data_IF_645845806250
#
_entry.id   IF_645845806250
#
_cell.length_a   1.000
_cell.length_b   1.000
_cell.length_c   1.000
_cell.angle_alpha   90.00
_cell.angle_beta   90.00
_cell.angle_gamma   90.00
#
_symmetry.space_group_name_H-M   'P 1'
#
loop_
_entity.id
_entity.type
_entity.pdbx_description
1 polymer ?
#
# COMPACT_ATOMS: atom_id res chain seq x y z
N UNK A 1 14.85 45.75 -42.35
CA UNK A 1 14.98 47.37 -41.24
C UNK A 1 13.53 46.81 -40.06
N UNK A 2 13.85 46.23 -39.05
CA UNK A 2 12.99 46.17 -38.14
C UNK A 2 14.08 46.96 -36.70
N UNK A 3 13.27 48.00 -35.97
CA UNK A 3 13.42 48.60 -35.17
C UNK A 3 13.93 47.78 -33.69
N UNK A 4 14.95 47.46 -32.94
CA UNK A 4 15.20 47.16 -31.65
C UNK A 4 14.28 47.24 -30.50
N UNK A 5 14.13 47.03 -29.74
CA UNK A 5 13.22 47.29 -28.30
C UNK A 5 14.55 48.06 -27.68
N UNK A 6 14.41 49.23 -26.41
CA UNK A 6 14.71 50.09 -26.15
C UNK A 6 14.97 49.11 -24.50
N UNK A 7 15.98 49.63 -23.41
CA UNK A 7 15.99 49.12 -22.30
C UNK A 7 15.64 49.46 -20.87
N UNK A 8 15.04 48.45 -20.45
CA UNK A 8 13.62 48.64 -18.96
C UNK A 8 14.81 49.03 -17.89
N UNK A 9 14.64 50.04 -17.19
CA UNK A 9 15.67 50.24 -16.05
C UNK A 9 15.38 50.13 -14.78
N UNK A 10 16.01 49.34 -13.64
CA UNK A 10 15.69 48.96 -11.82
C UNK A 10 15.09 49.53 -11.35
N UNK A 11 14.17 49.01 -11.08
CA UNK A 11 13.03 49.28 -9.65
C UNK A 11 13.46 48.84 -8.24
N UNK A 12 13.70 49.66 -7.31
CA UNK A 12 14.32 49.60 -6.02
C UNK A 12 14.29 48.43 -5.21
N UNK A 13 15.25 48.64 -4.48
CA UNK A 13 15.00 47.29 -2.72
C UNK A 13 13.73 47.94 -2.15
N UNK A 14 13.47 46.78 -1.47
CA UNK A 14 12.29 46.84 -0.45
C UNK A 14 12.73 45.45 0.60
N UNK A 15 13.01 45.53 1.69
CA UNK A 15 13.61 45.24 2.87
C UNK A 15 13.06 43.86 3.15
N UNK A 16 14.08 43.26 3.75
CA UNK A 16 13.75 42.23 5.17
C UNK A 16 12.61 42.47 5.87
N UNK A 17 12.18 41.39 5.96
CA UNK A 17 11.50 40.70 6.81
C UNK A 17 11.66 39.32 6.68
N UNK A 18 12.43 38.70 7.92
CA UNK A 18 13.07 37.89 8.42
C UNK A 18 12.12 37.12 9.37
N UNK A 19 11.11 35.99 8.64
CA UNK A 19 10.29 35.65 9.58
C UNK A 19 10.85 33.97 9.35
N UNK A 20 11.08 33.94 10.63
CA UNK A 20 11.13 32.38 10.92
C UNK A 20 10.58 31.66 10.76
N UNK A 21 9.96 30.60 10.30
CA UNK A 21 8.92 29.86 9.98
C UNK A 21 9.38 28.57 10.74
N UNK A 22 9.64 28.33 11.97
CA UNK A 22 9.32 27.28 12.42
C UNK A 22 8.28 26.40 12.22
N UNK A 23 8.62 25.18 11.51
CA UNK A 23 7.71 24.04 11.22
C UNK A 23 6.00 23.73 11.70
N UNK A 24 5.64 24.85 11.47
CA UNK A 24 4.42 24.13 12.05
C UNK A 24 3.74 23.25 11.00
N UNK A 25 3.98 21.89 11.39
CA UNK A 25 2.84 21.20 10.49
C UNK A 25 1.77 21.65 10.62
N UNK A 26 1.24 21.65 9.23
CA UNK A 26 -0.48 22.27 8.89
C UNK A 26 -1.32 21.01 10.03
N UNK A 27 -1.88 20.89 10.81
CA UNK A 27 -2.95 20.30 11.29
C UNK A 27 -3.87 20.33 10.30
N UNK A 28 -3.84 19.13 8.97
CA UNK A 28 -4.82 19.27 8.43
C UNK A 28 -5.78 17.91 9.26
N UNK A 29 -6.40 18.95 9.93
CA UNK A 29 -7.63 18.49 10.56
C UNK A 29 -8.40 17.16 9.44
N UNK A 30 -8.41 16.51 9.17
CA UNK A 30 -9.72 15.67 8.24
C UNK A 30 -10.34 16.28 8.71
N UNK A 31 -10.94 17.30 7.74
CA UNK A 31 -12.36 17.85 7.75
C UNK A 31 -12.76 16.37 7.46
N UNK A 32 -13.64 15.79 8.69
CA UNK A 32 -14.42 15.11 8.44
C UNK A 32 -16.07 15.98 8.19
N UNK A 33 -16.31 16.00 7.30
CA UNK A 33 -17.59 16.73 6.71
C UNK A 33 -18.51 16.62 8.11
N UNK A 34 -18.59 17.43 8.88
CA UNK A 34 -19.67 17.70 9.97
C UNK A 34 -20.72 17.99 9.23
N UNK A 35 -21.19 17.10 8.77
CA UNK A 35 -22.60 17.30 8.44
C UNK A 35 -23.76 17.72 9.01
N UNK A 36 -24.40 18.82 9.31
CA UNK A 36 -25.47 19.21 10.24
C UNK A 36 -26.13 18.45 10.82
N UNK A 37 -26.41 18.04 11.65
CA UNK A 37 -27.35 16.48 12.60
C UNK A 37 -28.82 17.16 11.94
N UNK A 38 -29.50 16.30 11.27
CA UNK A 38 -30.47 15.30 12.14
C UNK A 38 -29.83 14.41 12.25
N UNK A 39 -30.57 13.46 13.63
CA UNK A 39 -29.88 12.40 14.21
C UNK A 39 -29.93 11.75 13.14
N UNK A 40 -29.00 11.49 11.98
CA UNK A 40 -29.12 10.35 11.28
C UNK A 40 -28.97 8.80 12.47
N UNK A 41 -30.45 8.10 11.62
CA UNK A 41 -31.06 6.55 12.49
C UNK A 41 -30.42 5.55 11.94
N UNK A 42 -29.83 4.43 12.16
CA UNK A 42 -29.78 3.21 11.27
C UNK A 42 -31.37 2.55 12.71
N UNK A 43 -32.01 1.95 11.61
CA UNK A 43 -33.71 1.14 11.96
C UNK A 43 -33.06 -0.18 11.48
N UNK A 44 -33.26 -1.23 11.86
CA UNK A 44 -33.35 -2.54 11.79
C UNK A 44 -34.43 -3.47 12.38
N UNK A 45 -34.99 -3.75 11.52
CA UNK A 45 -35.97 -5.46 11.30
C UNK A 45 -35.49 -6.20 11.29
N UNK A 46 -34.85 -6.92 12.58
CA UNK A 46 -34.33 -8.79 12.74
C UNK A 46 -34.70 -9.47 13.40
N UNK A 47 -34.57 -10.49 13.05
CA UNK A 47 -35.22 -11.85 13.65
C UNK A 47 -34.93 -12.49 15.27
N UNK A 48 -34.60 -11.26 15.79
CA UNK A 48 -34.10 -11.36 17.17
C UNK A 48 -35.52 -11.22 17.87
N UNK A 49 -35.92 -11.73 19.57
CA UNK A 49 -36.66 -11.74 20.43
C UNK A 49 -36.63 -10.25 21.52
N UNK A 50 -37.75 -9.96 21.72
CA UNK A 50 -37.81 -8.77 22.91
C UNK A 50 -36.89 -8.95 23.64
N UNK A 51 -35.89 -8.14 24.01
CA UNK A 51 -34.71 -8.28 24.29
C UNK A 51 -33.29 -9.06 24.43
N UNK A 52 -33.36 -9.29 22.89
CA UNK A 52 -32.12 -9.40 22.27
C UNK A 52 -31.28 -8.88 22.16
N UNK A 53 -29.71 -8.35 21.68
CA UNK A 53 -29.17 -7.40 21.36
C UNK A 53 -28.69 -7.41 19.73
N UNK A 54 -28.36 -6.14 19.48
CA UNK A 54 -28.10 -6.18 18.14
C UNK A 54 -26.69 -5.19 18.37
N UNK A 55 -25.65 -5.25 17.58
CA UNK A 55 -24.39 -4.41 17.59
C UNK A 55 -24.17 -3.64 16.32
N UNK A 56 -23.77 -2.85 16.45
CA UNK A 56 -23.25 -1.95 15.15
C UNK A 56 -21.50 -2.15 15.50
N UNK A 57 -21.11 -2.15 14.06
CA UNK A 57 -19.68 -2.25 14.28
C UNK A 57 -18.60 -1.09 13.29
N UNK A 58 -18.07 -0.70 13.24
CA UNK A 58 -17.20 -0.11 12.21
C UNK A 58 -16.16 -1.35 11.73
N UNK A 59 -16.18 -1.19 10.18
CA UNK A 59 -15.19 -2.11 9.58
C UNK A 59 -13.85 -0.81 9.41
N UNK A 60 -12.62 -1.20 9.61
CA UNK A 60 -11.72 -0.47 8.99
C UNK A 60 -10.50 -1.97 8.91
N UNK A 61 -10.68 -2.33 7.34
CA UNK A 61 -9.47 -3.37 6.98
C UNK A 61 -10.20 -4.56 7.73
N UNK A 62 -8.78 -5.00 8.34
CA UNK A 62 -9.30 -6.32 9.68
C UNK A 62 -9.85 -5.98 10.84
N UNK A 63 -9.82 -4.56 11.31
CA UNK A 63 -9.96 -4.04 12.12
C UNK A 63 -11.56 -4.40 12.42
N UNK A 64 -12.55 -4.32 13.83
CA UNK A 64 -14.08 -3.97 13.55
C UNK A 64 -14.40 -3.97 15.54
N UNK A 65 -14.70 -2.20 16.04
CA UNK A 65 -14.52 -1.43 17.08
C UNK A 65 -16.65 -1.86 16.88
N UNK A 66 -16.56 -2.00 18.07
CA UNK A 66 -17.80 -1.64 18.88
C UNK A 66 -18.40 -0.50 18.87
N UNK A 67 -19.44 -0.01 17.88
CA UNK A 67 -19.65 1.78 17.79
C UNK A 67 -20.98 1.98 18.79
N UNK A 68 -22.01 0.74 19.20
CA UNK A 68 -22.96 0.62 19.83
C UNK A 68 -24.16 -0.58 20.11
N UNK A 69 -24.78 -0.67 21.25
CA UNK A 69 -25.43 -1.98 20.90
C UNK A 69 -27.03 -1.81 21.39
N UNK A 70 -27.84 -2.28 20.53
CA UNK A 70 -29.23 -1.89 20.58
C UNK A 70 -30.10 -2.99 21.05
N UNK A 71 -30.88 -2.96 21.93
CA UNK A 71 -31.72 -4.18 22.51
C UNK A 71 -33.31 -4.16 21.10
N UNK A 72 -33.77 -4.98 21.08
CA UNK A 72 -34.81 -4.94 20.08
C UNK A 72 -35.66 -5.53 20.84
N UNK A 73 -37.03 -4.86 20.39
CA UNK A 73 -38.37 -4.38 20.72
C UNK A 73 -39.58 -6.21 20.66
N UNK A 74 -40.35 -5.64 21.26
CA UNK A 74 -41.31 -7.21 20.72
C UNK A 74 -41.39 -7.69 19.13
N UNK A 75 -41.11 -6.63 18.13
CA UNK A 75 -41.22 -6.87 17.02
C UNK A 75 -40.12 -7.35 16.35
N UNK A 76 -38.83 -7.45 17.00
CA UNK A 76 -37.24 -7.23 16.69
C UNK A 76 -36.99 -6.40 16.04
N UNK A 77 -37.57 -5.03 15.98
CA UNK A 77 -37.23 -3.62 15.61
C UNK A 77 -35.83 -3.37 17.20
N UNK A 78 -34.41 -2.88 15.70
CA UNK A 78 -33.70 -1.98 17.04
C UNK A 78 -33.31 -1.12 15.85
N UNK A 79 -32.99 0.32 17.25
CA UNK A 79 -32.43 1.70 16.30
C UNK A 79 -31.27 1.88 17.03
N UNK A 80 -30.13 2.41 16.41
CA UNK A 80 -28.51 2.91 16.53
C UNK A 80 -28.75 4.76 16.05
N UNK A 81 -28.15 5.18 17.25
CA UNK A 81 -27.94 6.55 16.54
C UNK A 81 -26.97 6.44 16.45
N UNK A 82 -26.70 7.40 14.99
CA UNK A 82 -25.56 7.44 14.35
C UNK A 82 -24.10 8.05 15.33
N UNK A 83 -22.85 7.55 15.72
CA UNK A 83 -21.96 7.92 16.90
C UNK A 83 -21.13 9.47 16.06
N UNK A 84 -21.26 9.88 16.97
CA UNK A 84 -20.42 11.24 16.83
C UNK A 84 -19.07 11.54 16.01
N UNK A 85 -18.83 11.91 14.80
CA UNK A 85 -17.62 11.60 13.58
C UNK A 85 -17.70 10.14 12.92
N UNK A 86 -19.05 9.59 12.67
CA UNK A 86 -19.40 8.58 11.70
C UNK A 86 -18.60 8.85 10.69
N UNK A 87 -17.62 7.71 9.64
CA UNK A 87 -17.18 8.21 8.40
C UNK A 87 -18.47 7.29 7.51
N UNK A 88 -18.13 7.85 6.20
CA UNK A 88 -19.22 7.82 4.70
C UNK A 88 -18.58 5.78 4.79
N UNK A 89 -18.85 5.14 4.25
CA UNK A 89 -18.48 3.68 4.27
C UNK A 89 -19.62 2.72 4.73
N UNK A 90 -19.09 1.42 5.26
CA UNK A 90 -19.53 0.16 5.53
C UNK A 90 -19.24 0.29 6.92
N UNK A 91 -20.72 0.14 7.07
CA UNK A 91 -20.53 -0.81 8.91
C UNK A 91 -21.38 -1.96 9.07
N UNK A 92 -21.19 -2.53 9.74
CA UNK A 92 -21.45 -3.95 10.43
C UNK A 92 -23.09 -3.84 11.24
N UNK A 93 -23.83 -4.40 11.01
CA UNK A 93 -24.95 -4.40 12.19
C UNK A 93 -25.00 -6.13 12.26
N UNK A 94 -25.06 -6.67 13.64
CA UNK A 94 -24.39 -7.83 14.49
C UNK A 94 -25.71 -8.59 15.29
N UNK A 95 -26.25 -9.51 14.64
CA UNK A 95 -27.49 -10.31 16.11
C UNK A 95 -26.92 -11.89 15.99
N UNK A 96 -27.52 -12.38 16.91
CA UNK A 96 -27.40 -13.60 17.61
C UNK A 96 -26.85 -14.93 16.58
N UNK A 97 -27.27 -14.86 14.96
CA UNK A 97 -27.29 -16.12 14.07
C UNK A 97 -27.23 -15.07 12.56
N UNK A 98 -26.79 -13.93 12.90
CA UNK A 98 -26.80 -13.20 11.39
C UNK A 98 -25.96 -12.13 11.48
N UNK A 99 -25.26 -11.40 10.35
CA UNK A 99 -25.10 -10.11 10.50
C UNK A 99 -25.71 -9.83 9.19
N UNK A 100 -24.88 -8.41 8.54
CA UNK A 100 -25.36 -7.75 7.19
C UNK A 100 -24.60 -6.41 7.57
N UNK A 101 -24.04 -5.80 6.06
CA UNK A 101 -23.48 -4.64 5.93
C UNK A 101 -24.30 -3.42 5.55
N UNK A 102 -24.12 -2.48 6.35
CA UNK A 102 -24.76 -1.58 5.76
C UNK A 102 -23.73 -0.69 5.33
N UNK A 103 -24.48 0.53 3.91
CA UNK A 103 -23.57 0.97 3.21
C UNK A 103 -23.78 2.90 3.79
N UNK A 104 -23.99 3.19 4.65
CA UNK A 104 -23.94 4.85 5.23
C UNK A 104 -23.72 6.27 4.39
N UNK A 105 -24.07 7.10 3.84
CA UNK A 105 -23.60 8.55 3.43
C UNK A 105 -24.12 9.52 3.92
N UNK A 106 -24.20 9.22 5.51
CA UNK A 106 -24.71 10.31 6.27
C UNK A 106 -26.52 10.49 6.18
N UNK A 107 -27.45 9.70 5.56
CA UNK A 107 -28.31 9.76 5.59
C UNK A 107 -28.76 8.30 6.52
N UNK A 108 -30.40 8.68 6.80
CA UNK A 108 -31.12 7.78 7.73
C UNK A 108 -31.00 6.34 6.44
N UNK A 109 -30.88 5.17 7.38
CA UNK A 109 -30.96 3.86 6.70
C UNK A 109 -32.37 3.39 7.40
N UNK A 110 -32.89 2.29 6.75
CA UNK A 110 -33.96 1.57 7.25
C UNK A 110 -33.60 0.37 6.28
N UNK A 111 -33.94 -1.17 7.09
CA UNK A 111 -33.90 -2.31 6.54
C UNK A 111 -34.70 -3.46 7.15
N UNK A 112 -35.21 -4.64 6.73
CA UNK A 112 -35.23 -6.09 7.53
C UNK A 112 -34.28 -6.94 6.96
N UNK A 113 -33.71 -7.99 8.52
CA UNK A 113 -33.40 -8.89 7.64
C UNK A 113 -34.55 -9.87 7.31
N UNK A 114 -33.78 -10.62 6.34
CA UNK A 114 -34.66 -11.53 5.44
C UNK A 114 -34.35 -12.78 5.91
N UNK A 115 -33.01 -13.28 6.43
CA UNK A 115 -31.88 -14.17 6.48
C UNK A 115 -30.39 -13.52 6.48
N UNK A 116 -29.38 -14.52 7.14
CA UNK A 116 -27.78 -14.14 7.49
C UNK A 116 -27.65 -13.09 6.85
N UNK A 117 -27.70 -13.34 5.41
CA UNK A 117 -26.84 -12.45 4.32
C UNK A 117 -28.03 -11.17 3.64
N UNK A 118 -29.13 -11.72 3.84
CA UNK A 118 -30.33 -11.19 2.84
C UNK A 118 -31.01 -9.61 3.51
N UNK A 119 -31.08 -8.94 2.58
CA UNK A 119 -32.00 -7.76 3.33
C UNK A 119 -32.79 -7.15 2.51
N UNK A 120 -33.48 -6.44 2.75
CA UNK A 120 -34.77 -5.56 2.26
C UNK A 120 -34.54 -4.21 2.85
N UNK A 121 -33.93 -3.49 1.76
CA UNK A 121 -33.64 -2.08 2.32
C UNK A 121 -34.90 -1.12 1.85
N UNK A 122 -35.39 -0.58 2.94
CA UNK A 122 -36.71 0.36 2.86
C UNK A 122 -36.28 1.60 2.96
N UNK A 123 -35.11 1.76 3.35
CA UNK A 123 -34.48 3.63 3.25
C UNK A 123 -32.86 3.14 3.17
N UNK A 124 -32.02 4.05 2.20
CA UNK A 124 -30.80 4.35 2.40
C UNK A 124 -30.41 3.97 0.83
N UNK A 125 -30.47 5.18 0.19
CA UNK A 125 -30.49 5.05 -1.58
C UNK A 125 -29.02 4.35 -1.54
N UNK A 126 -27.52 5.38 -1.03
CA UNK A 126 -26.77 4.48 -1.80
C UNK A 126 -26.32 3.35 -1.44
N UNK A 127 -27.07 2.69 -0.49
CA UNK A 127 -26.80 1.21 -0.15
C UNK A 127 -27.98 0.60 -1.61
N UNK A 128 -28.58 0.90 -0.93
CA UNK A 128 -29.84 0.73 -2.52
C UNK A 128 -29.15 0.60 -3.57
N UNK A 129 -28.67 1.93 -4.29
CA UNK A 129 -27.67 2.03 -5.95
C UNK A 129 -26.63 0.86 -5.52
N UNK A 130 -25.62 0.88 -4.79
CA UNK A 130 -24.81 -0.51 -4.98
C UNK A 130 -25.48 -1.64 -5.09
N UNK A 131 -25.87 -2.17 -3.85
CA UNK A 131 -26.62 -3.56 -4.33
C UNK A 131 -27.05 -3.81 -5.55
N UNK A 132 -28.18 -2.84 -6.52
CA UNK A 132 -28.33 -3.22 -7.46
C UNK A 132 -27.78 -3.14 -8.51
N UNK A 133 -26.69 -2.05 -8.38
CA UNK A 133 -25.81 -1.80 -9.92
C UNK A 133 -25.03 -3.49 -9.46
N UNK A 134 -24.63 -3.51 -8.23
CA UNK A 134 -23.87 -5.01 -8.30
C UNK A 134 -24.42 -6.07 -8.56
N UNK A 135 -25.76 -6.06 -8.57
CA UNK A 135 -26.35 -7.40 -8.74
C UNK A 135 -26.25 -7.20 -10.64
N UNK A 136 -26.56 -5.95 -10.99
CA UNK A 136 -26.85 -5.94 -12.38
C UNK A 136 -25.40 -6.50 -13.23
N UNK A 137 -24.52 -5.59 -12.89
CA UNK A 137 -23.00 -5.84 -13.09
C UNK A 137 -22.92 -8.14 -12.80
N UNK A 138 -23.39 -8.89 -12.06
CA UNK A 138 -22.94 -9.94 -12.34
C UNK A 138 -24.00 -10.71 -13.08
N UNK A 139 -25.04 -10.05 -13.01
CA UNK A 139 -25.88 -10.60 -13.97
C UNK A 139 -25.79 -10.75 -15.60
N UNK A 140 -25.24 -9.43 -15.90
CA UNK A 140 -24.74 -9.02 -17.25
C UNK A 140 -23.58 -10.26 -17.14
N UNK A 141 -22.86 -9.95 -16.55
CA UNK A 141 -21.57 -11.04 -16.96
C UNK A 141 -22.03 -12.41 -16.87
N UNK A 142 -22.50 -13.05 -15.66
CA UNK A 142 -23.07 -14.34 -16.02
C UNK A 142 -24.22 -14.52 -17.51
N UNK A 143 -24.90 -13.75 -17.96
CA UNK A 143 -25.34 -13.70 -19.11
C UNK A 143 -24.35 -14.56 -20.36
N UNK A 144 -23.72 -13.13 -20.14
CA UNK A 144 -22.34 -13.35 -21.32
C UNK A 144 -21.98 -14.78 -21.44
N UNK A 145 -21.42 -14.91 -20.19
CA UNK A 145 -20.49 -16.65 -20.07
C UNK A 145 -21.56 -17.55 -20.48
N UNK A 146 -22.99 -17.35 -20.38
CA UNK A 146 -23.30 -18.59 -21.06
C UNK A 146 -23.61 -18.42 -22.32
N UNK A 147 -23.45 -16.93 -22.87
CA UNK A 147 -23.74 -17.66 -24.25
C UNK A 147 -22.19 -17.30 -24.69
N UNK A 148 -21.09 -16.61 -24.10
CA UNK A 148 -19.80 -17.71 -25.01
C UNK A 148 -19.73 -19.19 -24.84
N UNK A 149 -20.31 -19.77 -23.66
CA UNK A 149 -20.12 -21.16 -23.62
C UNK A 149 -21.13 -21.58 -24.74
N UNK A 150 -22.57 -20.96 -24.89
CA UNK A 150 -23.48 -21.78 -25.74
C UNK A 150 -22.46 -21.58 -27.32
N UNK A 151 -21.84 -20.18 -27.59
CA UNK A 151 -21.55 -20.17 -28.71
C UNK A 151 -20.36 -21.32 -29.19
N UNK A 152 -19.38 -21.78 -28.55
CA UNK A 152 -18.07 -22.41 -28.51
C UNK A 152 -18.92 -24.03 -28.90
N UNK A 153 -20.18 -24.39 -28.10
CA UNK A 153 -20.80 -25.59 -29.00
C UNK A 153 -21.05 -25.67 -30.42
N UNK A 154 -21.81 -24.78 -31.41
CA UNK A 154 -22.17 -24.30 -32.66
C UNK A 154 -20.91 -23.80 -33.21
N UNK A 155 -20.89 -24.26 -34.72
CA UNK A 155 -19.52 -24.56 -35.77
C UNK A 155 -20.14 -22.40 -36.37
N UNK A 156 -18.91 -21.54 -36.76
CA UNK A 156 -19.28 -19.96 -36.96
C UNK A 156 -20.49 -19.84 -38.06
N UNK A 157 -20.62 -20.98 -38.96
CA UNK A 157 -21.72 -21.07 -39.77
C UNK A 157 -23.24 -20.83 -39.29
N UNK A 158 -23.07 -21.47 -38.13
CA UNK A 158 -24.78 -21.54 -37.39
C UNK A 158 -24.83 -20.21 -36.96
N UNK A 159 -26.55 -20.65 -37.34
CA UNK A 159 -27.36 -19.51 -36.87
C UNK A 159 -27.31 -18.47 -35.23
N UNK A 160 -27.74 -19.90 -34.67
CA UNK A 160 -27.25 -19.69 -33.18
C UNK A 160 -25.49 -19.52 -32.86
N UNK A 161 -24.85 -19.57 -33.35
CA UNK A 161 -23.54 -18.78 -32.97
C UNK A 161 -23.32 -17.24 -33.45
N UNK A 162 -24.18 -16.96 -34.40
CA UNK A 162 -24.15 -15.32 -34.95
C UNK A 162 -25.15 -14.69 -34.14
N UNK A 163 -26.20 -15.33 -33.80
CA UNK A 163 -26.90 -14.85 -32.90
C UNK A 163 -26.56 -14.39 -31.30
N UNK A 164 -25.61 -15.83 -31.02
CA UNK A 164 -24.99 -15.50 -29.42
C UNK A 164 -23.74 -14.16 -29.95
N UNK A 165 -22.99 -14.04 -30.71
CA UNK A 165 -21.99 -13.23 -31.15
C UNK A 165 -22.73 -12.41 -30.85
N UNK A 166 -23.81 -11.88 -31.76
CA UNK A 166 -24.76 -10.40 -31.43
C UNK A 166 -25.33 -10.25 -30.28
N UNK A 167 -25.70 -11.15 -29.38
CA UNK A 167 -26.23 -11.13 -27.92
C UNK A 167 -24.62 -10.49 -27.05
N UNK A 168 -23.93 -11.71 -26.99
CA UNK A 168 -22.27 -10.86 -26.47
C UNK A 168 -21.85 -9.47 -26.87
N UNK A 169 -21.84 -9.27 -27.86
CA UNK A 169 -21.36 -7.83 -28.20
C UNK A 169 -22.44 -6.61 -27.52
N UNK A 170 -23.65 -6.71 -27.49
CA UNK A 170 -24.85 -6.39 -26.84
C UNK A 170 -24.36 -6.03 -25.56
N UNK A 171 -24.25 -7.27 -24.85
CA UNK A 171 -23.65 -7.26 -22.77
C UNK A 171 -22.29 -6.91 -22.71
N UNK A 172 -21.42 -6.65 -24.05
CA UNK A 172 -20.69 -6.20 -23.73
C UNK A 172 -20.36 -4.65 -23.80
N UNK A 173 -21.01 -3.62 -24.57
CA UNK A 173 -21.49 -2.48 -24.72
C UNK A 173 -22.24 -2.08 -23.33
N UNK A 174 -23.47 -2.84 -22.74
CA UNK A 174 -23.70 -2.40 -21.57
C UNK A 174 -22.80 -2.42 -20.27
N UNK A 175 -22.13 -3.59 -20.19
CA UNK A 175 -20.83 -3.74 -19.00
C UNK A 175 -20.26 -2.25 -19.25
N UNK A 176 -19.72 -1.99 -20.17
CA UNK A 176 -18.83 -0.75 -20.60
C UNK A 176 -20.04 0.18 -20.18
N UNK A 177 -20.74 0.77 -20.63
CA UNK A 177 -22.06 1.47 -20.34
C UNK A 177 -21.90 1.87 -18.51
N UNK A 178 -21.81 0.25 -17.74
CA UNK A 178 -22.79 0.66 -16.76
C UNK A 178 -20.69 1.29 -15.70
N UNK A 179 -19.82 0.56 -16.06
CA UNK A 179 -18.33 0.67 -15.94
C UNK A 179 -18.19 2.07 -15.47
N UNK A 180 -18.45 2.84 -17.12
CA UNK A 180 -18.51 4.27 -17.61
C UNK A 180 -19.05 5.10 -16.26
N UNK A 181 -20.38 4.69 -15.76
CA UNK A 181 -20.95 4.97 -14.99
C UNK A 181 -20.54 5.11 -13.74
N UNK A 182 -20.11 4.42 -13.19
CA UNK A 182 -19.11 3.71 -11.49
C UNK A 182 -18.06 4.76 -12.02
N UNK A 183 -17.52 4.90 -12.88
CA UNK A 183 -16.36 5.45 -12.80
C UNK A 183 -16.33 6.95 -12.86
N UNK A 184 -17.52 7.43 -13.05
CA UNK A 184 -17.40 8.77 -12.83
C UNK A 184 -17.36 9.41 -11.54
N UNK A 185 -16.56 10.51 -11.59
CA UNK A 185 -15.85 11.39 -10.78
C UNK A 185 -17.14 11.78 -10.02
N UNK A 186 -18.05 12.40 -10.63
CA UNK A 186 -19.36 12.70 -9.57
C UNK A 186 -20.75 11.63 -9.32
N UNK A 187 -20.10 10.64 -9.39
CA UNK A 187 -20.83 9.29 -9.32
C UNK A 187 -21.18 9.44 -7.80
N UNK A 188 -22.57 9.36 -6.93
CA UNK A 188 -22.94 9.03 -5.55
C UNK A 188 -22.54 7.89 -5.12
N UNK A 189 -22.31 8.00 -3.65
CA UNK A 189 -21.67 6.77 -2.67
C UNK A 189 -21.78 5.78 -3.09
N UNK A 190 -22.74 5.07 -3.41
CA UNK A 190 -23.33 4.05 -4.01
C UNK A 190 -22.08 3.23 -4.95
N UNK A 191 -22.24 3.93 -5.96
CA UNK A 191 -21.37 3.91 -7.11
C UNK A 191 -19.59 3.70 -6.63
N UNK A 192 -19.37 4.80 -5.95
CA UNK A 192 -18.29 5.28 -5.56
C UNK A 192 -17.76 4.04 -4.57
N UNK A 193 -18.29 3.37 -3.76
CA UNK A 193 -18.24 2.38 -3.25
C UNK A 193 -18.12 0.94 -4.06
N UNK A 194 -18.96 0.92 -5.10
CA UNK A 194 -18.89 -0.01 -6.33
C UNK A 194 -17.13 -0.04 -7.07
N UNK A 195 -16.81 1.16 -7.68
CA UNK A 195 -15.69 1.25 -8.25
C UNK A 195 -14.84 0.10 -8.44
N UNK A 196 -13.96 -0.05 -6.73
CA UNK A 196 -12.85 -1.10 -6.84
C UNK A 196 -13.18 -2.12 -7.01
N UNK A 197 -13.93 -2.87 -6.84
CA UNK A 197 -14.56 -4.45 -7.21
C UNK A 197 -15.72 -4.66 -8.47
N UNK A 198 -16.15 -3.45 -8.81
CA UNK A 198 -16.82 -3.31 -10.17
C UNK A 198 -16.27 -4.31 -12.01
N UNK A 199 -14.40 -3.81 -11.89
CA UNK A 199 -13.90 -4.97 -12.86
C UNK A 199 -13.68 -6.11 -12.28
N UNK A 200 -13.31 -6.78 -11.25
CA UNK A 200 -13.61 -7.94 -10.93
C UNK A 200 -14.95 -8.66 -10.53
N UNK A 201 -15.72 -8.06 -10.39
CA UNK A 201 -17.21 -8.72 -10.15
C UNK A 201 -17.73 -9.82 -11.25
N UNK A 202 -18.07 -11.01 -10.94
CA UNK A 202 -18.61 -12.07 -11.66
C UNK A 202 -17.49 -12.45 -12.97
N UNK A 203 -16.24 -12.42 -12.48
CA UNK A 203 -15.25 -12.75 -13.45
C UNK A 203 -14.55 -13.63 -12.84
N UNK A 204 -13.96 -15.26 -13.23
CA UNK A 204 -12.96 -16.26 -12.39
C UNK A 204 -11.60 -15.18 -12.01
N UNK A 205 -11.27 -15.45 -11.00
CA UNK A 205 -10.16 -14.83 -10.47
C UNK A 205 -9.23 -16.01 -11.22
N UNK A 206 -8.99 -17.28 -11.20
CA UNK A 206 -8.14 -18.18 -11.83
C UNK A 206 -7.79 -17.68 -13.44
N UNK A 207 -8.77 -17.73 -14.07
CA UNK A 207 -8.71 -17.51 -15.64
C UNK A 207 -8.49 -15.93 -16.06
N UNK A 208 -8.53 -15.02 -14.85
CA UNK A 208 -7.56 -13.07 -14.94
C UNK A 208 -6.49 -13.54 -14.59
N UNK A 209 -6.29 -14.47 -13.56
CA UNK A 209 -5.28 -14.11 -12.90
C UNK A 209 -3.09 -14.12 -14.34
N UNK A 210 -3.46 -15.24 -15.01
CA UNK A 210 -2.30 -14.99 -16.19
C UNK A 210 -2.76 -14.02 -17.18
N UNK A 211 -3.39 -13.05 -17.15
CA UNK A 211 -3.78 -12.20 -17.70
C UNK A 211 -3.30 -10.74 -16.99
N UNK A 212 -3.18 -10.81 -15.44
CA UNK A 212 -3.33 -9.68 -14.81
C UNK A 212 -1.93 -9.27 -14.68
N UNK A 213 -1.27 -8.27 -14.74
CA UNK A 213 -0.07 -8.36 -14.08
C UNK A 213 -0.57 -6.88 -12.52
N UNK A 214 0.49 -6.91 -11.82
CA UNK A 214 0.45 -6.40 -10.73
C UNK A 214 0.13 -5.21 -11.06
N UNK A 215 1.34 -4.25 -11.61
CA UNK A 215 0.55 -2.64 -11.47
C UNK A 215 -0.41 -2.43 -12.34
N UNK A 216 -1.30 -3.07 -13.55
CA UNK A 216 -2.59 -3.37 -13.99
C UNK A 216 -3.74 -3.61 -12.80
N UNK A 217 -3.47 -4.62 -11.87
CA UNK A 217 -4.44 -5.10 -10.93
C UNK A 217 -4.37 -3.66 -10.01
N UNK A 218 -3.75 -3.01 -9.87
CA UNK A 218 -3.74 -1.75 -8.95
C UNK A 218 -4.40 -0.63 -9.49
N UNK A 219 -3.88 -0.09 -11.12
CA UNK A 219 -4.72 0.69 -11.81
C UNK A 219 -6.29 0.22 -12.07
N UNK A 220 -6.59 -0.82 -12.32
CA UNK A 220 -7.90 -1.36 -12.51
C UNK A 220 -8.86 -1.55 -11.15
N UNK A 221 -8.34 -1.67 -10.08
CA UNK A 221 -8.46 -1.77 -8.66
C UNK A 221 -9.45 -0.09 -8.31
N UNK A 222 -8.58 0.75 -8.69
CA UNK A 222 -8.20 2.40 -7.92
C UNK A 222 -8.65 2.75 -7.11
N UNK A 223 -7.73 1.95 -6.07
CA UNK A 223 -7.75 2.05 -4.75
C UNK A 223 -7.22 3.45 -3.57
N UNK A 224 -7.29 4.66 -4.77
CA UNK A 224 -6.89 5.76 -4.21
C UNK A 224 -8.12 6.39 -3.46
N UNK A 225 -9.02 5.80 -3.51
CA UNK A 225 -10.25 6.88 -2.26
C UNK A 225 -9.76 6.19 -1.37
N UNK A 226 -9.34 7.29 0.12
CA UNK A 226 -9.15 7.03 1.61
C UNK A 226 -10.33 6.56 1.95
N UNK A 227 -11.75 6.66 1.84
CA UNK A 227 -12.84 5.93 1.87
C UNK A 227 -12.66 4.36 2.12
N UNK A 228 -11.97 3.87 0.99
CA UNK A 228 -11.68 2.41 0.87
C UNK A 228 -11.30 1.46 2.15
N UNK A 229 -10.49 2.23 3.30
CA UNK A 229 -10.21 1.73 4.49
C UNK A 229 -11.40 1.07 5.14
N UNK A 230 -13.08 1.83 4.92
CA UNK A 230 -14.12 1.09 5.29
C UNK A 230 -14.74 0.25 4.26
N UNK A 231 -14.22 -0.33 3.56
CA UNK A 231 -14.73 -1.14 2.39
C UNK A 231 -14.24 -3.01 2.83
N UNK A 232 -15.40 -3.27 3.15
CA UNK A 232 -15.38 -5.03 3.29
C UNK A 232 -14.36 -5.76 2.04
N UNK A 233 -14.60 -4.95 0.89
CA UNK A 233 -13.24 -5.86 -0.41
C UNK A 233 -11.86 -5.55 -0.41
N UNK A 234 -11.87 -4.47 0.71
CA UNK A 234 -10.39 -4.15 0.59
C UNK A 234 -9.11 -5.56 0.98
N UNK A 235 -9.31 -6.38 2.55
CA UNK A 235 -8.47 -6.99 2.47
C UNK A 235 -8.68 -8.19 1.34
N UNK A 236 -9.63 -8.45 1.27
CA UNK A 236 -9.33 -9.69 -0.10
C UNK A 236 -9.11 -9.07 -1.57
N UNK A 237 -8.75 -7.56 -1.72
CA UNK A 237 -7.99 -7.23 -2.81
C UNK A 237 -7.02 -7.44 -2.58
N UNK A 238 -6.30 -7.28 -1.30
CA UNK A 238 -4.98 -7.12 -1.07
C UNK A 238 -4.33 -8.40 -1.23
N UNK A 239 -5.04 -9.48 -0.67
CA UNK A 239 -5.04 -11.05 -0.89
C UNK A 239 -4.54 -11.33 -1.99
N UNK A 240 -5.91 -11.06 -3.09
CA UNK A 240 -5.20 -11.33 -4.55
C UNK A 240 -4.55 -10.46 -5.18
N UNK A 241 -4.65 -9.60 -4.80
CA UNK A 241 -2.89 -8.52 -5.00
C UNK A 241 -1.50 -9.56 -5.21
N UNK A 242 -1.84 -10.01 -3.54
CA UNK A 242 -0.74 -10.33 -3.18
C UNK A 242 -0.12 -12.24 -4.20
N UNK A 243 -1.27 -12.62 -4.43
CA UNK A 243 -1.05 -13.78 -5.47
C UNK A 243 -1.14 -13.40 -7.11
N UNK A 244 -0.90 -12.36 -7.33
CA UNK A 244 -0.53 -11.66 -8.67
C UNK A 244 1.45 -12.07 -8.70
N UNK A 245 1.70 -12.41 -7.42
CA UNK A 245 3.22 -12.59 -6.99
C UNK A 245 3.51 -13.85 -6.79
N UNK A 246 2.91 -14.77 -7.41
CA UNK A 246 2.92 -16.55 -6.72
C UNK A 246 4.29 -17.01 -7.56
N UNK A 247 5.11 -17.81 -7.16
CA UNK A 247 6.12 -18.31 -7.09
C UNK A 247 6.21 -18.93 -9.21
N UNK A 248 7.06 -18.80 -9.67
CA UNK A 248 7.20 -19.38 -10.74
C UNK A 248 8.60 -20.20 -10.32
N UNK A 249 9.28 -20.78 -11.17
CA UNK A 249 10.22 -21.88 -11.19
C UNK A 249 11.08 -21.29 -10.92
N UNK A 250 11.43 -19.96 -11.07
CA UNK A 250 12.81 -18.98 -11.00
C UNK A 250 12.76 -17.74 -9.47
N UNK A 251 11.88 -17.96 -8.78
CA UNK A 251 12.01 -17.20 -7.66
C UNK A 251 11.40 -17.92 -6.14
N UNK A 252 11.86 -17.20 -5.04
CA UNK A 252 11.45 -18.48 -3.79
C UNK A 252 10.37 -17.43 -3.15
N UNK A 253 9.00 -18.30 -2.49
CA UNK A 253 8.46 -17.40 -1.99
C UNK A 253 8.58 -16.11 -1.31
N UNK A 254 9.55 -16.20 -0.27
CA UNK A 254 10.44 -14.88 0.00
C UNK A 254 10.71 -13.66 -0.65
N UNK A 255 11.46 -14.18 -2.33
CA UNK A 255 11.22 -12.97 -2.92
C UNK A 255 9.98 -12.04 -3.52
N UNK A 256 8.90 -13.30 -3.52
CA UNK A 256 7.61 -12.58 -4.24
C UNK A 256 7.07 -12.06 -3.09
N UNK A 257 7.28 -12.24 -1.81
CA UNK A 257 6.47 -11.86 -0.48
C UNK A 257 7.25 -10.24 -0.82
N UNK A 258 8.75 -10.34 -0.92
CA UNK A 258 9.46 -8.79 -1.20
C UNK A 258 9.19 -8.05 -2.53
N UNK A 259 8.99 -8.71 -3.10
CA UNK A 259 8.23 -8.19 -4.24
C UNK A 259 7.03 -7.49 -4.09
N UNK A 260 6.08 -8.00 -3.42
CA UNK A 260 4.79 -7.35 -3.51
C UNK A 260 4.85 -6.47 -2.23
N UNK A 261 5.41 -6.18 -1.63
CA UNK A 261 5.91 -5.56 -0.10
C UNK A 261 6.19 -4.44 -1.00
N UNK A 262 7.43 -4.05 -1.75
CA UNK A 262 7.58 -3.08 -2.43
C UNK A 262 6.95 -2.32 -3.57
N UNK A 263 5.95 -3.26 -3.72
CA UNK A 263 4.97 -2.92 -5.04
C UNK A 263 4.14 -2.06 -4.01
N UNK A 264 3.12 -2.93 -3.13
CA UNK A 264 1.62 -2.47 -2.56
C UNK A 264 2.24 -1.02 -1.77
N UNK A 265 3.66 -1.04 -0.72
CA UNK A 265 3.59 0.21 -0.38
C UNK A 265 4.02 1.25 -1.37
N UNK A 266 5.05 1.24 -2.10
CA UNK A 266 4.75 1.98 -3.11
C UNK A 266 3.54 2.79 -4.11
N UNK A 267 2.34 1.78 -4.29
CA UNK A 267 1.28 2.27 -4.93
C UNK A 267 0.79 3.47 -3.61
N UNK A 268 0.77 3.01 -2.52
CA UNK A 268 -0.01 3.37 -0.97
C UNK A 268 0.66 4.92 -0.44
N UNK A 269 2.41 4.61 -1.05
CA UNK A 269 3.05 6.24 -0.89
C UNK A 269 2.46 7.45 -0.66
N UNK A 270 1.79 7.92 -2.05
CA UNK A 270 1.25 8.98 -1.93
C UNK A 270 -0.09 9.07 -1.39
N UNK A 271 -0.87 8.51 -0.71
CA UNK A 271 -1.70 8.23 0.02
C UNK A 271 -1.46 7.41 1.29
N UNK A 272 -1.18 8.35 2.72
CA UNK A 272 -0.96 7.99 4.09
C UNK A 272 -2.07 7.64 5.09
N UNK A 273 -2.98 8.19 4.39
CA UNK A 273 -4.46 7.53 5.18
C UNK A 273 -5.01 6.33 5.02
N UNK A 274 -4.92 5.35 3.88
CA UNK A 274 -4.04 4.21 3.39
C UNK A 274 -3.40 3.12 3.55
N UNK A 275 -1.75 3.84 3.18
CA UNK A 275 -0.85 3.02 3.52
C UNK A 275 -0.90 2.51 4.72
N UNK A 276 -0.95 3.45 6.43
CA UNK A 276 -0.57 2.53 7.60
C UNK A 276 -1.52 1.36 7.70
N UNK A 277 -2.78 1.51 7.39
CA UNK A 277 -3.60 0.52 7.83
C UNK A 277 -3.52 -0.83 6.88
N UNK A 278 -3.07 -0.33 5.50
CA UNK A 278 -2.72 -1.69 4.48
C UNK A 278 -1.63 -2.58 5.14
N UNK A 279 -0.55 -1.23 5.34
CA UNK A 279 0.71 -1.90 6.35
C UNK A 279 0.47 -2.58 7.19
N UNK A 280 -0.05 -2.38 8.10
CA UNK A 280 -0.67 -3.29 9.30
C UNK A 280 -1.32 -4.50 8.68
N UNK A 281 -2.45 -4.80 7.80
CA UNK A 281 -3.06 -5.89 7.33
C UNK A 281 -1.71 -6.56 6.53
N UNK A 282 -1.39 -5.97 5.81
CA UNK A 282 0.08 -6.90 5.55
C UNK A 282 1.26 -7.50 6.63
N UNK A 283 1.67 -6.77 7.02
CA UNK A 283 2.47 -6.98 8.51
C UNK A 283 1.64 -8.27 8.88
N UNK A 284 0.58 -8.02 9.35
CA UNK A 284 -0.37 -9.45 9.88
C UNK A 284 -0.52 -10.94 8.81
N UNK A 285 -0.46 -10.44 7.79
CA UNK A 285 -0.22 -11.49 6.57
C UNK A 285 0.95 -12.40 6.59
N UNK A 286 1.93 -11.19 6.96
CA UNK A 286 3.24 -11.34 6.14
C UNK A 286 3.67 -12.50 7.46
N UNK A 287 3.23 -11.71 8.79
CA UNK A 287 3.92 -12.76 10.10
C UNK A 287 2.97 -14.09 10.00
N UNK A 288 1.84 -14.52 9.70
CA UNK A 288 0.78 -15.91 9.88
C UNK A 288 1.95 -16.55 8.27
N UNK A 289 2.47 -16.02 7.44
CA UNK A 289 3.02 -16.60 6.54
C UNK A 289 4.51 -16.94 6.66
N UNK A 290 4.86 -16.30 8.07
CA UNK A 290 6.37 -16.62 8.02
C UNK A 290 7.26 -16.18 7.58
N UNK A 291 7.39 -14.83 6.77
CA UNK A 291 8.32 -14.01 5.69
C UNK A 291 8.90 -13.51 6.97
N UNK A 292 9.75 -13.25 7.39
CA UNK A 292 10.56 -12.52 7.80
C UNK A 292 11.40 -11.59 7.65
N UNK A 293 11.61 -11.79 5.82
CA UNK A 293 12.62 -11.04 4.88
C UNK A 293 11.56 -9.85 4.58
N UNK A 294 10.61 -10.10 4.28
CA UNK A 294 9.37 -9.28 3.46
C UNK A 294 9.07 -7.88 4.49
N UNK A 295 8.85 -8.94 6.12
CA UNK A 295 8.47 -7.96 7.62
C UNK A 295 9.92 -7.06 7.72
N UNK A 296 10.95 -7.25 7.48
CA UNK A 296 12.00 -6.24 7.26
C UNK A 296 12.14 -5.22 6.37
N UNK A 297 11.39 -5.61 4.66
CA UNK A 297 11.82 -4.79 3.86
C UNK A 297 10.74 -3.74 4.31
N UNK A 298 9.41 -4.21 4.64
CA UNK A 298 7.91 -2.94 4.83
C UNK A 298 8.26 -2.20 6.42
N UNK A 299 9.13 -2.78 7.17
CA UNK A 299 9.70 -2.14 8.47
C UNK A 299 10.41 -0.89 7.52
N UNK A 300 11.45 -1.09 6.83
CA UNK A 300 12.53 -0.47 6.30
C UNK A 300 12.08 0.59 5.31
N UNK A 301 10.83 0.51 4.72
CA UNK A 301 10.08 1.61 3.62
C UNK A 301 9.15 2.00 4.60
N UNK A 302 8.98 1.73 5.50
CA UNK A 302 7.87 2.68 6.79
C UNK A 302 8.68 3.55 7.62
N UNK A 303 9.84 3.44 7.95
CA UNK A 303 10.71 4.13 8.87
C UNK A 303 11.08 5.23 8.18
N UNK A 304 11.16 5.21 6.76
CA UNK A 304 11.21 6.25 5.75
C UNK A 304 10.29 7.12 5.95
N UNK A 305 9.03 7.02 5.94
CA UNK A 305 7.56 7.49 6.16
C UNK A 305 7.67 8.60 6.96
N UNK A 306 7.79 9.94 7.00
CA UNK A 306 7.63 11.19 7.67
C UNK A 306 6.18 11.85 7.92
N UNK A 307 5.10 10.50 8.13
CA UNK A 307 3.94 10.89 7.51
C UNK A 307 3.38 11.66 9.16
N UNK A 308 2.42 12.68 8.85
CA UNK A 308 2.36 13.22 10.44
C UNK A 308 0.55 12.59 10.37
N UNK A 309 0.08 11.91 9.51
CA UNK A 309 -1.29 11.74 9.68
C UNK A 309 -1.63 11.13 10.40
N UNK A 310 -0.94 9.36 10.96
CA UNK A 310 -1.52 8.75 12.34
C UNK A 310 -0.21 8.24 12.70
N UNK A 311 0.36 9.20 13.86
CA UNK A 311 1.97 8.90 14.42
C UNK A 311 1.51 8.22 15.57
N UNK A 312 0.34 7.94 16.05
CA UNK A 312 -0.11 6.71 16.86
C UNK A 312 -0.01 5.49 15.89
N UNK A 313 -0.47 5.42 14.96
CA UNK A 313 -0.54 3.81 14.02
C UNK A 313 0.97 3.39 13.78
N UNK A 314 1.65 4.71 13.05
CA UNK A 314 3.08 4.58 12.82
C UNK A 314 3.74 3.86 13.76
N UNK A 315 3.59 4.59 14.77
CA UNK A 315 4.35 4.40 16.16
C UNK A 315 4.23 2.82 16.87
N UNK A 316 3.09 2.35 16.62
CA UNK A 316 2.67 0.93 16.80
C UNK A 316 2.94 -0.27 15.82
N UNK A 317 2.83 0.08 14.58
CA UNK A 317 3.60 -0.24 13.71
C UNK A 317 5.31 -0.60 13.55
N UNK A 318 5.92 0.47 13.65
CA UNK A 318 7.53 0.48 13.82
C UNK A 318 7.41 -0.10 15.23
N UNK A 319 7.01 -0.38 16.46
CA UNK A 319 7.10 -1.18 17.49
C UNK A 319 6.56 -2.81 16.93
N UNK A 320 5.96 -3.05 16.32
CA UNK A 320 5.97 -4.29 15.84
C UNK A 320 6.52 -5.17 14.92
N UNK A 321 7.09 -4.37 14.06
CA UNK A 321 8.32 -4.72 12.93
C UNK A 321 9.60 -4.62 13.83
N UNK A 322 9.83 -4.20 14.84
CA UNK A 322 11.12 -3.74 15.60
C UNK A 322 11.92 -5.02 15.49
N UNK A 323 11.07 -6.39 15.84
CA UNK A 323 12.16 -7.33 15.85
C UNK A 323 12.50 -7.90 14.63
N UNK A 324 12.25 -7.17 13.57
CA UNK A 324 12.02 -7.52 11.86
C UNK A 324 13.31 -6.62 11.24
N UNK A 325 13.69 -5.74 12.36
CA UNK A 325 14.40 -4.37 11.63
C UNK A 325 15.32 -4.40 12.42
N UNK A 326 16.69 -5.19 12.03
CA UNK A 326 17.94 -5.23 12.85
C UNK A 326 18.49 -3.90 12.48
N UNK A 327 18.32 -3.27 11.10
CA UNK A 327 19.18 -2.11 10.18
C UNK A 327 17.77 -0.92 11.10
N UNK A 328 17.76 -0.40 11.66
CA UNK A 328 17.04 0.74 11.59
C UNK A 328 17.43 2.11 12.44
N UNK A 329 17.15 3.42 11.97
CA UNK A 329 17.47 4.16 13.24
C UNK A 329 17.24 4.11 14.42
N UNK A 330 18.00 4.08 15.09
CA UNK A 330 18.16 4.10 16.89
C UNK A 330 18.56 2.99 16.83
N UNK A 331 18.66 2.13 16.38
CA UNK A 331 19.62 0.36 16.74
C UNK A 331 21.13 0.84 16.29
N UNK A 332 21.49 -0.42 17.24
CA UNK A 332 22.98 -0.87 17.31
C UNK A 332 22.94 -1.67 15.71
N UNK A 333 24.25 -1.07 14.66
CA UNK A 333 24.57 -1.95 13.93
C UNK A 333 24.93 -3.38 14.03
N UNK A 334 24.45 -4.48 13.27
CA UNK A 334 24.85 -5.28 13.34
C UNK A 334 26.77 -5.57 12.92
N UNK A 335 27.01 -6.41 13.96
CA UNK A 335 28.58 -6.86 13.64
C UNK A 335 28.38 -7.38 12.37
N UNK A 336 29.56 -6.68 11.71
CA UNK A 336 30.48 -6.87 10.63
C UNK A 336 31.37 -8.20 10.57
N UNK A 337 30.92 -9.36 9.98
CA UNK A 337 31.48 -10.61 10.46
C UNK A 337 32.11 -11.47 8.82
N UNK A 338 33.34 -12.46 9.56
CA UNK A 338 33.76 -12.67 8.05
C UNK A 338 33.56 -12.67 6.93
N UNK A 339 34.59 -11.08 6.65
CA UNK A 339 34.50 -9.97 5.76
C UNK A 339 36.02 -10.22 5.53
N UNK A 340 36.63 -10.05 4.29
CA UNK A 340 37.91 -9.52 3.77
C UNK A 340 38.45 -8.14 3.68
N UNK A 341 39.80 -7.68 3.86
CA UNK A 341 39.95 -6.52 2.83
C UNK A 341 40.99 -6.69 1.81
N UNK A 342 41.69 -5.74 1.34
CA UNK A 342 42.10 -5.87 -0.39
C UNK A 342 43.70 -7.01 0.02
N UNK A 343 43.64 -7.28 1.39
CA UNK A 343 44.90 -7.74 0.72
C UNK A 343 44.60 -9.50 1.59
N UNK A 344 43.34 -10.02 1.71
CA UNK A 344 42.46 -10.98 1.97
C UNK A 344 42.76 -11.06 3.54
N UNK A 345 42.93 -10.36 4.31
CA UNK A 345 42.80 -10.35 5.74
C UNK A 345 41.71 -10.10 5.81
N UNK A 346 40.96 -11.32 7.32
CA UNK A 346 40.11 -11.54 7.41
C UNK A 346 39.74 -10.34 8.54
N UNK A 347 38.66 -9.66 8.38
CA UNK A 347 37.54 -9.10 9.40
C UNK A 347 36.74 -8.91 9.84
N UNK A 348 36.57 -8.16 11.21
CA UNK A 348 35.66 -8.41 11.93
C UNK A 348 35.25 -7.21 12.71
N UNK A 349 34.77 -6.42 12.46
CA UNK A 349 34.22 -4.83 12.97
C UNK A 349 32.66 -4.72 13.88
N UNK A 350 32.78 -4.00 14.83
CA UNK A 350 31.90 -3.06 14.88
C UNK A 350 31.99 -2.19 14.53
N UNK A 351 30.57 -1.34 13.56
CA UNK A 351 30.38 0.00 12.83
C UNK A 351 30.82 0.93 13.74
N UNK A 352 31.37 1.60 13.72
CA UNK A 352 31.55 3.10 14.24
C UNK A 352 30.93 4.11 13.59
N UNK A 353 31.27 5.59 14.25
CA UNK A 353 30.94 6.86 13.73
C UNK A 353 31.52 6.50 12.13
N UNK A 354 30.51 6.64 11.17
CA UNK A 354 30.56 6.95 9.30
C UNK A 354 29.98 6.56 8.92
N UNK A 355 29.91 6.23 7.42
CA UNK A 355 29.14 5.84 6.41
C UNK A 355 29.35 4.52 6.22
N UNK A 356 28.85 3.55 5.95
CA UNK A 356 28.51 2.22 5.83
C UNK A 356 27.97 1.98 4.23
N UNK A 357 28.32 1.89 3.45
CA UNK A 357 27.70 1.59 1.85
C UNK A 357 27.85 0.28 1.33
N UNK A 358 26.41 -0.91 1.37
CA UNK A 358 26.84 -2.24 1.07
C UNK A 358 26.52 -1.92 -0.79
N UNK A 359 27.12 -3.02 -1.48
CA UNK A 359 27.22 -2.47 -2.52
C UNK A 359 27.42 -4.39 -3.39
N UNK A 360 27.12 -4.29 -4.70
CA UNK A 360 27.76 -5.59 -5.54
C UNK A 360 28.55 -5.30 -6.58
N UNK A 361 29.78 -6.06 -7.26
CA UNK A 361 30.33 -5.61 -8.01
C UNK A 361 29.78 -6.22 -9.58
N UNK A 362 28.93 -6.94 -9.34
CA UNK A 362 27.94 -7.05 -10.77
C UNK A 362 26.86 -6.55 -10.59
N UNK A 363 26.50 -5.33 -10.13
CA UNK A 363 25.33 -4.74 -9.81
C UNK A 363 25.60 -3.60 -10.93
N UNK A 364 24.98 -3.44 -12.00
CA UNK A 364 25.75 -2.18 -13.04
C UNK A 364 25.00 -0.87 -12.34
N UNK A 365 23.90 -0.97 -11.48
CA UNK A 365 23.34 0.38 -10.98
C UNK A 365 24.39 0.97 -9.94
N UNK A 366 24.81 -0.11 -9.28
CA UNK A 366 26.09 0.15 -8.27
C UNK A 366 27.21 1.06 -8.68
N UNK A 367 27.80 0.01 -9.84
CA UNK A 367 28.94 0.59 -10.66
C UNK A 367 28.82 2.10 -11.03
N UNK A 368 28.16 2.60 -11.59
CA UNK A 368 27.49 3.79 -12.12
C UNK A 368 27.70 4.79 -11.50
N UNK A 369 26.89 4.61 -10.38
CA UNK A 369 26.99 5.32 -8.78
C UNK A 369 27.90 5.53 -8.27
N UNK A 370 28.68 4.35 -7.83
CA UNK A 370 29.85 4.68 -6.34
C UNK A 370 30.97 5.77 -7.03
N UNK A 371 31.67 5.94 -8.46
CA UNK A 371 32.69 6.94 -8.77
C UNK A 371 31.96 8.47 -8.19
N UNK A 372 30.30 8.64 -8.97
CA UNK A 372 29.86 9.80 -9.04
C UNK A 372 29.89 10.12 -7.49
N UNK A 373 28.95 9.27 -6.32
CA UNK A 373 28.88 9.32 -5.19
C UNK A 373 30.53 10.00 -4.44
N UNK A 374 31.33 9.18 -4.79
CA UNK A 374 32.88 9.59 -4.30
C UNK A 374 33.23 10.73 -4.33
N UNK A 375 33.01 10.78 -5.41
CA UNK A 375 33.27 12.70 -6.14
C UNK A 375 32.82 13.89 -5.34
N UNK A 376 31.48 13.22 -5.30
CA UNK A 376 30.20 13.93 -4.46
C UNK A 376 30.81 14.21 -2.88
N UNK A 377 30.66 13.04 -2.00
CA UNK A 377 30.98 12.78 -0.92
C UNK A 377 32.79 13.56 -0.56
N UNK A 378 33.40 13.31 -0.97
CA UNK A 378 35.20 13.79 -0.81
C UNK A 378 35.04 15.01 -0.67
N UNK A 379 34.33 15.99 -1.69
CA UNK A 379 34.11 17.32 -1.84
C UNK A 379 33.45 17.58 -0.92
N UNK A 380 32.29 17.07 0.12
CA UNK A 380 31.57 18.10 0.58
C UNK A 380 31.89 17.52 1.93
N UNK A 381 31.93 16.10 2.03
CA UNK A 381 31.96 15.84 3.61
C UNK A 381 33.47 14.59 4.07
N UNK A 382 34.86 15.58 3.69
CA UNK A 382 36.32 15.18 3.44
C UNK A 382 36.41 14.59 4.82
N UNK A 383 35.66 14.88 6.06
CA UNK A 383 36.28 14.37 7.16
C UNK A 383 35.53 12.95 7.77
N UNK A 384 34.45 12.28 6.69
CA UNK A 384 33.52 11.29 7.03
C UNK A 384 34.16 10.27 6.64
N UNK A 385 34.07 9.47 7.87
CA UNK A 385 34.95 7.93 7.13
C UNK A 385 34.00 7.51 6.66
N UNK A 386 34.23 6.60 5.21
CA UNK A 386 33.10 5.87 4.70
C UNK A 386 33.51 4.55 4.27
N UNK A 387 33.27 3.32 4.38
CA UNK A 387 33.22 2.37 4.51
C UNK A 387 32.66 1.21 3.46
N UNK A 388 33.18 0.43 2.60
CA UNK A 388 31.83 0.11 1.55
C UNK A 388 32.61 -1.40 1.58
N UNK A 389 31.20 -2.29 1.65
CA UNK A 389 31.00 -3.41 1.78
C UNK A 389 30.76 -4.61 0.39
N UNK A 390 31.60 -5.14 -0.27
CA UNK A 390 30.70 -5.85 -1.60
C UNK A 390 30.23 -7.00 -1.08
N UNK A 391 28.81 -7.43 -1.42
CA UNK A 391 28.24 -8.48 -0.97
C UNK A 391 28.01 -9.22 -2.25
N UNK A 392 28.99 -9.16 -3.77
CA UNK A 392 28.53 -10.15 -4.93
C UNK A 392 29.59 -9.47 -5.81
N UNK A 393 29.35 -10.14 -6.88
CA UNK A 393 30.28 -9.92 -8.12
C UNK A 393 31.70 -10.63 -7.64
N UNK A 394 32.68 -10.69 -8.87
CA UNK A 394 34.37 -11.24 -9.18
C UNK A 394 34.97 -10.40 -8.61
N UNK A 395 35.97 -11.28 -8.00
CA UNK A 395 37.15 -10.44 -6.96
C UNK A 395 37.99 -9.17 -7.88
N UNK A 396 37.98 -9.79 -9.24
CA UNK A 396 38.59 -8.73 -10.48
C UNK A 396 38.06 -7.67 -10.92
N UNK A 397 36.38 -7.62 -10.74
CA UNK A 397 35.27 -6.76 -10.53
C UNK A 397 35.60 -5.29 -9.27
N UNK A 398 35.10 -6.25 -8.43
CA UNK A 398 35.49 -5.99 -7.24
C UNK A 398 36.91 -4.70 -6.77
N UNK A 399 38.36 -5.72 -7.11
CA UNK A 399 39.19 -5.02 -6.89
C UNK A 399 39.35 -3.62 -8.62
N UNK A 400 38.71 -3.74 -9.55
CA UNK A 400 38.60 -2.24 -10.35
C UNK A 400 37.84 -1.62 -10.29
N UNK A 401 36.97 -1.60 -9.70
CA UNK A 401 35.95 -0.66 -8.72
C UNK A 401 36.57 0.28 -7.73
N UNK A 402 37.34 -0.99 -6.45
CA UNK A 402 37.99 -0.35 -5.42
C UNK A 402 38.96 0.98 -6.10
N UNK A 403 39.56 0.34 -7.03
CA UNK A 403 40.72 1.31 -7.18
C UNK A 403 40.55 2.90 -7.54
N UNK A 404 39.20 2.96 -8.15
CA UNK A 404 38.06 4.47 -8.23
C UNK A 404 37.93 5.29 -7.45
N UNK A 405 37.89 4.43 -6.00
CA UNK A 405 37.19 5.29 -4.78
C UNK A 405 38.56 5.40 -4.24
N UNK A 406 39.99 5.77 -4.19
CA UNK A 406 40.82 6.23 -2.84
C UNK A 406 40.60 7.09 -1.65
N UNK A 407 40.78 6.56 -0.55
CA UNK A 407 40.67 7.74 0.51
C UNK A 407 39.44 6.52 1.24
N UNK A 408 38.85 5.82 0.63
CA UNK A 408 37.80 5.17 1.52
C UNK A 408 37.94 3.52 2.28
N UNK A 409 37.36 3.04 3.16
CA UNK A 409 37.42 1.45 3.45
C UNK A 409 37.48 0.36 2.54
N UNK A 410 37.86 -0.28 2.28
CA UNK A 410 37.02 -1.71 0.84
C UNK A 410 37.23 -3.06 1.69
N UNK A 411 36.06 -3.24 1.84
CA UNK A 411 35.78 -4.92 2.73
C UNK A 411 34.77 -5.54 1.37
N UNK A 412 34.53 -7.25 1.46
CA UNK A 412 33.91 -7.74 0.49
C UNK A 412 33.92 -8.82 1.79
N UNK A 413 32.61 -9.70 1.38
CA UNK A 413 31.94 -10.65 1.67
C UNK A 413 32.78 -12.02 0.94
N UNK A 414 33.28 -12.88 0.94
CA UNK A 414 33.70 -14.08 0.34
C UNK A 414 32.77 -14.43 0.05
N UNK A 415 31.42 -14.80 1.04
CA UNK A 415 30.18 -15.82 0.65
C UNK A 415 29.53 -15.04 -0.58
N UNK A 416 30.02 -13.82 -0.52
CA UNK A 416 28.88 -12.93 -1.72
C UNK A 416 27.65 -12.87 -0.84
N UNK A 417 26.55 -13.07 -2.04
CA UNK A 417 25.03 -12.81 -1.56
C UNK A 417 24.47 -14.13 -0.48
N UNK A 418 25.03 -14.73 -0.17
CA UNK A 418 25.25 -15.90 0.93
C UNK A 418 25.74 -16.04 1.98
N UNK A 419 26.22 -14.35 2.56
CA UNK A 419 26.65 -14.21 3.46
C UNK A 419 26.02 -13.88 4.81
N UNK A 420 26.92 -14.00 5.53
CA UNK A 420 26.49 -13.71 7.28
C UNK A 420 26.10 -12.14 6.84
N UNK A 421 26.85 -11.18 6.23
CA UNK A 421 26.74 -10.03 6.28
C UNK A 421 25.34 -9.70 5.46
N UNK A 422 25.15 -10.35 4.47
CA UNK A 422 23.59 -10.46 3.33
C UNK A 422 22.59 -10.32 4.46
N UNK A 423 22.64 -11.18 5.03
CA UNK A 423 21.64 -11.89 6.44
C UNK A 423 21.37 -10.86 7.38
N UNK A 424 22.25 -10.42 8.19
CA UNK A 424 22.74 -9.65 9.47
C UNK A 424 22.09 -8.08 9.10
N UNK A 425 22.47 -7.11 7.64
CA UNK A 425 22.02 -6.40 7.12
C UNK A 425 20.77 -5.90 6.46
N UNK A 426 19.86 -7.43 5.97
CA UNK A 426 19.05 -7.48 5.63
C UNK A 426 19.09 -6.85 3.80
N UNK A 427 20.07 -7.49 3.08
CA UNK A 427 20.50 -6.66 2.27
C UNK A 427 19.97 -7.46 0.76
N UNK A 428 18.44 -6.94 0.51
CA UNK A 428 17.78 -7.81 -0.48
C UNK A 428 18.20 -6.86 -2.14
N UNK A 429 18.07 -5.46 -1.92
CA UNK A 429 18.92 -5.16 -3.26
C UNK A 429 20.03 -3.63 -2.66
N UNK A 430 20.67 -3.57 -3.34
CA UNK A 430 22.58 -3.09 -3.41
C UNK A 430 22.01 -1.40 -4.39
N UNK A 431 22.48 -0.83 -3.93
CA UNK A 431 23.51 -0.06 -2.91
C UNK A 431 22.42 0.45 -1.77
N UNK A 432 22.61 -0.34 -0.24
CA UNK A 432 22.34 0.31 1.29
C UNK A 432 23.36 1.17 1.39
N UNK A 433 23.04 2.11 2.05
CA UNK A 433 23.40 3.24 2.75
C UNK A 433 23.22 3.32 4.28
N UNK A 434 23.88 3.08 5.52
CA UNK A 434 24.00 2.80 6.51
C UNK A 434 24.83 3.87 7.22
N UNK A 435 24.23 5.04 8.21
CA UNK A 435 25.08 5.91 8.75
C UNK A 435 25.24 5.87 10.20
N UNK A 436 25.97 5.69 10.59
CA UNK A 436 25.89 5.38 12.20
C UNK A 436 27.10 6.25 12.77
N UNK A 437 26.07 7.12 13.99
CA UNK A 437 26.73 8.79 14.80
C UNK A 437 27.31 7.97 15.68
N UNK A 438 27.73 8.92 16.28
CA UNK A 438 28.67 9.10 17.37
C UNK A 438 28.62 8.16 18.52
N UNK A 439 27.20 7.64 18.84
CA UNK A 439 27.05 7.18 20.13
C UNK A 439 26.86 5.53 19.49
N UNK A 440 27.43 5.36 18.36
CA UNK A 440 27.62 3.80 17.72
C UNK A 440 26.39 3.27 17.24
N UNK A 441 24.83 4.56 17.24
CA UNK A 441 23.86 3.82 16.30
C UNK A 441 23.61 4.59 15.52
N UNK A 442 22.73 3.61 14.88
CA UNK A 442 22.27 3.96 13.28
C UNK A 442 21.37 4.94 13.58
N UNK A 443 22.20 6.35 12.67
CA UNK A 443 20.95 7.45 12.55
C UNK A 443 20.46 7.39 10.92
N UNK A 444 20.45 7.18 10.25
CA UNK A 444 20.01 6.82 8.92
C UNK A 444 20.38 5.77 8.00
N UNK A 445 19.26 5.22 6.91
CA UNK A 445 19.12 4.48 6.41
C UNK A 445 18.78 4.62 5.15
N UNK A 446 19.46 4.67 3.67
CA UNK A 446 18.69 4.76 2.25
C UNK A 446 19.75 3.79 1.64
N UNK A 447 18.69 4.15 0.07
CA UNK A 447 18.68 3.19 -0.55
C UNK A 447 19.01 3.76 -2.27
N UNK A 448 18.93 4.83 -2.38
CA UNK A 448 19.11 6.17 -3.62
C UNK A 448 20.27 7.27 -3.44
N UNK A 449 20.89 7.08 -4.17
CA UNK A 449 21.99 8.56 -3.99
C UNK A 449 21.33 10.15 -3.70
N UNK A 450 19.82 10.23 -4.45
CA UNK A 450 19.10 11.47 -4.14
C UNK A 450 18.78 11.56 -2.90
N UNK A 451 18.71 10.25 -1.90
CA UNK A 451 18.44 10.41 -0.58
C UNK A 451 19.61 11.01 -0.17
N UNK A 452 20.81 10.94 -0.67
CA UNK A 452 21.75 11.16 0.69
C UNK A 452 21.35 12.72 0.12
N UNK A 453 21.48 13.58 -1.28
CA UNK A 453 21.64 14.78 -1.44
C UNK A 453 20.30 15.58 -0.63
N UNK A 454 19.34 14.97 -0.79
CA UNK A 454 18.38 15.87 -0.21
C UNK A 454 18.45 16.13 1.34
N UNK A 455 18.77 14.62 1.87
CA UNK A 455 19.11 14.90 3.26
C UNK A 455 20.67 15.53 4.12
N UNK A 456 21.01 15.94 3.07
CA UNK A 456 22.59 16.60 3.43
C UNK A 456 23.06 17.78 2.63
N UNK A 457 21.88 18.32 2.01
CA UNK A 457 21.90 19.91 1.79
C UNK A 457 21.42 20.37 2.61
#
# INVERSE_FOLDING_TARGET
MIPAPAPRTPCPRLLLCLILLLGACPKSGFSQARFPTPKAVLQAQLPLRSGQQAILSSIRLHQSDTLATATADSLGRVRFDWPAGGYTGFYRVAWNDGQSLVLWDGQPVDFVALGPDSVDIRRGDAWQTYRETRQSLLRLRSRRQLLINLRREFPDADELHRSAQKQIFLLEQEDQNLLARINDPQAGTGLRFLRPEAPFLGQNPEEMRPQLRPGSYLQMANLGDTALVHHPILPNMIVEYYRLFEPDSVYSEEIQAMRFVESIVGYFQSQPALLLPVADFVRLGLQQMQQPKALQLLSHLLSAQSSCNDPGLLAKLQDNLRPYAPVSPGSVPPLLDSLVDGADRPVRAQPTEGLYLFWAADCEHCLEQLPQLHRWWSAKHPDWKVTTVSVGGSVQAWNQTVATLPGWTHWRDPAGREGVTVEAYVLYATPLFVKVGRDGRIEDVFRAESSLELTYK
#
